data_IF_077498693339
#
_entry.id   IF_077498693339
#
_cell.length_a   1.000
_cell.length_b   1.000
_cell.length_c   1.000
_cell.angle_alpha   90.00
_cell.angle_beta   90.00
_cell.angle_gamma   90.00
#
_symmetry.space_group_name_H-M   'P 1'
#
loop_
_entity.id
_entity.type
_entity.pdbx_description
1 polymer ?
#
# COMPACT_ATOMS: atom_id res chain seq x y z
N UNK A 1 -4.35 32.65 3.63
CA UNK A 1 -4.50 31.88 2.98
C UNK A 1 -5.64 30.89 3.46
N UNK A 2 -6.38 30.35 2.38
CA UNK A 2 -7.46 30.09 2.75
C UNK A 2 -7.11 28.58 3.05
N UNK A 3 -8.22 27.68 4.00
CA UNK A 3 -7.65 26.62 3.95
C UNK A 3 -7.88 25.35 2.43
N UNK A 4 -8.90 25.65 1.64
CA UNK A 4 -9.04 25.15 0.51
C UNK A 4 -7.90 25.15 -0.51
N UNK A 5 -6.70 25.96 -0.51
CA UNK A 5 -5.54 26.42 -0.73
C UNK A 5 -4.31 25.55 -0.85
N UNK A 6 -4.49 25.36 0.76
CA UNK A 6 -3.42 24.02 1.40
C UNK A 6 -3.01 22.81 0.61
N UNK A 7 -2.14 22.40 -0.09
CA UNK A 7 -1.53 21.29 -0.89
C UNK A 7 -0.10 21.43 0.03
N UNK A 8 -0.01 20.31 -0.07
CA UNK A 8 1.59 19.50 0.49
C UNK A 8 2.55 19.98 -0.51
N UNK A 9 3.81 19.65 0.09
CA UNK A 9 4.80 19.66 -0.84
C UNK A 9 5.29 18.66 -1.83
N UNK A 10 5.17 18.65 -3.08
CA UNK A 10 5.07 17.89 -3.83
C UNK A 10 6.21 16.51 -3.42
N UNK A 11 5.75 15.36 -3.71
CA UNK A 11 6.31 14.08 -3.01
C UNK A 11 6.14 13.82 -1.35
N UNK A 12 5.73 14.92 -0.54
CA UNK A 12 5.56 14.49 0.97
C UNK A 12 4.54 13.68 1.51
N UNK A 13 3.46 13.41 0.54
CA UNK A 13 2.74 12.06 1.16
C UNK A 13 2.82 11.24 -0.12
N UNK A 14 2.82 9.82 0.04
CA UNK A 14 2.81 8.55 -0.59
C UNK A 14 1.47 7.78 -0.18
N UNK A 15 0.73 7.07 -1.11
CA UNK A 15 0.00 6.00 -0.49
C UNK A 15 0.15 4.67 0.29
N UNK A 16 -0.45 4.15 1.27
CA UNK A 16 0.12 3.33 2.29
C UNK A 16 -0.51 2.23 1.08
N UNK A 17 0.65 1.38 1.67
CA UNK A 17 0.45 0.14 0.47
C UNK A 17 -0.89 -1.20 1.05
N UNK A 18 -1.49 -1.18 0.23
CA UNK A 18 -2.96 -2.35 0.57
C UNK A 18 -2.76 -3.52 0.08
N UNK A 19 -2.61 -4.23 0.96
CA UNK A 19 -2.59 -6.41 0.64
C UNK A 19 -3.44 -6.95 0.75
N UNK A 20 -3.57 -7.35 -0.37
CA UNK A 20 -5.08 -8.32 -0.23
C UNK A 20 -6.08 -8.10 -0.88
N UNK A 21 -5.72 -6.65 -2.01
CA UNK A 21 -6.87 -6.43 -2.60
C UNK A 21 -6.97 -7.07 -3.79
N UNK A 22 -7.03 -7.67 -4.32
CA UNK A 22 -7.17 -8.46 -5.75
C UNK A 22 -5.61 -8.67 -6.43
N UNK A 23 -5.76 -9.17 -7.04
CA UNK A 23 -4.82 -9.06 -8.24
C UNK A 23 -4.09 -8.09 -9.07
N UNK A 24 -5.11 -6.94 -9.27
CA UNK A 24 -4.64 -5.40 -9.72
C UNK A 24 -4.25 -4.73 -9.05
N UNK A 25 -4.49 -4.67 -7.90
CA UNK A 25 -3.28 -3.97 -6.70
C UNK A 25 -2.17 -4.82 -6.40
N UNK A 26 -1.37 -5.40 -7.49
CA UNK A 26 0.47 -5.92 -7.36
C UNK A 26 0.55 -7.34 -6.19
N UNK A 27 -0.39 -6.86 -4.97
CA UNK A 27 -0.19 -7.48 -3.29
C UNK A 27 -1.23 -8.85 -3.38
N UNK A 28 -2.09 -9.36 -4.22
CA UNK A 28 -3.33 -9.78 -3.92
C UNK A 28 -2.59 -11.06 -3.61
N UNK A 29 -2.30 -11.91 -4.50
CA UNK A 29 -2.19 -13.36 -4.13
C UNK A 29 -1.49 -13.53 -2.87
N UNK A 30 0.10 -13.16 -2.71
CA UNK A 30 0.68 -13.67 -1.60
C UNK A 30 0.65 -12.34 -0.67
N UNK A 31 -0.26 -11.48 -0.69
CA UNK A 31 0.11 -10.03 0.08
C UNK A 31 1.47 -10.00 0.55
N UNK A 32 2.59 -10.09 -0.68
CA UNK A 32 3.98 -10.06 -0.75
C UNK A 32 4.47 -10.71 0.26
N UNK A 33 4.29 -12.10 0.99
CA UNK A 33 5.07 -12.51 1.79
C UNK A 33 5.68 -13.47 0.81
N UNK A 34 5.01 -14.23 -0.08
CA UNK A 34 6.05 -15.22 -1.34
C UNK A 34 5.00 -16.63 -0.96
N UNK A 35 5.71 -17.20 -1.13
CA UNK A 35 5.16 -19.08 -1.10
C UNK A 35 5.68 -19.84 0.06
N UNK A 36 4.62 -20.62 0.63
CA UNK A 36 5.41 -21.32 1.91
C UNK A 36 6.26 -20.78 2.65
N UNK A 37 6.24 -21.76 4.09
CA UNK A 37 7.12 -21.54 4.95
C UNK A 37 6.75 -21.03 6.01
N UNK A 38 7.34 -20.41 7.24
CA UNK A 38 7.07 -20.35 8.96
C UNK A 38 6.65 -19.17 8.39
N UNK A 39 7.10 -18.12 7.61
CA UNK A 39 7.08 -16.44 7.63
C UNK A 39 5.71 -16.21 7.01
N UNK A 40 5.13 -17.29 6.72
CA UNK A 40 3.92 -16.84 5.63
C UNK A 40 2.30 -17.46 6.54
N UNK A 41 2.81 -17.83 7.55
CA UNK A 41 1.53 -18.81 8.71
C UNK A 41 1.27 -17.01 9.48
N UNK A 42 0.15 -16.86 10.12
CA UNK A 42 0.11 -15.89 10.98
C UNK A 42 0.58 -16.65 12.46
#
# INVERSE_FOLDING_TARGET
MKLSELKPAPGAKRRKKRVGCGPASGHGKTSCRGHKGAGQHS
#
